data_IF_542319191054
#
_entry.id   IF_542319191054
#
_cell.length_a   1.000
_cell.length_b   1.000
_cell.length_c   1.000
_cell.angle_alpha   90.00
_cell.angle_beta   90.00
_cell.angle_gamma   90.00
#
_symmetry.space_group_name_H-M   'P 1'
#
loop_
_entity.id
_entity.type
_entity.pdbx_description
1 polymer ?
#
# COMPACT_ATOMS: atom_id res chain seq x y z
N UNK A 1 -40.45 -23.14 4.33
CA UNK A 1 -39.29 -21.86 4.38
C UNK A 1 -39.10 -21.71 3.09
N UNK A 2 -39.78 -21.18 2.59
CA UNK A 2 -39.88 -20.65 0.48
C UNK A 2 -38.13 -20.18 0.65
N UNK A 3 -37.15 -21.16 -0.59
CA UNK A 3 -36.30 -19.65 -1.16
C UNK A 3 -36.51 -18.56 -1.56
N UNK A 4 -36.14 -17.87 -0.98
CA UNK A 4 -36.70 -16.25 -0.71
C UNK A 4 -35.69 -15.97 -2.10
N UNK A 5 -36.71 -15.35 -3.17
CA UNK A 5 -36.13 -14.92 -4.28
C UNK A 5 -35.18 -13.78 -4.01
N UNK A 6 -33.41 -14.10 -4.66
CA UNK A 6 -32.18 -13.58 -4.38
C UNK A 6 -32.54 -12.23 -4.74
N UNK A 7 -33.21 -11.22 -4.41
CA UNK A 7 -32.87 -10.08 -4.98
C UNK A 7 -31.64 -9.68 -4.87
N UNK A 8 -30.90 -9.36 -6.06
CA UNK A 8 -29.67 -9.08 -6.63
C UNK A 8 -29.14 -7.88 -6.36
N UNK A 9 -28.91 -7.30 -5.43
CA UNK A 9 -28.21 -6.39 -4.59
C UNK A 9 -27.52 -5.43 -5.80
N UNK A 10 -27.79 -4.13 -5.74
CA UNK A 10 -27.42 -3.71 -6.79
C UNK A 10 -26.43 -2.49 -6.57
N UNK A 11 -26.16 -2.48 -4.85
CA UNK A 11 -25.31 -1.84 -4.63
C UNK A 11 -25.13 -1.38 -3.45
N UNK A 12 -24.08 -0.56 -3.08
CA UNK A 12 -23.53 -0.27 -1.30
C UNK A 12 -23.46 1.16 -1.42
N UNK A 13 -23.55 2.23 0.01
CA UNK A 13 -23.36 3.64 0.29
C UNK A 13 -22.39 3.59 0.72
N UNK A 14 -21.36 4.43 0.36
CA UNK A 14 -20.14 4.68 0.99
C UNK A 14 -20.33 5.81 1.76
N UNK A 15 -20.35 5.74 3.35
CA UNK A 15 -20.78 7.19 3.84
C UNK A 15 -19.57 8.61 3.63
N UNK A 16 -18.14 8.00 2.77
CA UNK A 16 -17.11 8.67 3.11
C UNK A 16 -16.82 9.54 4.50
N UNK A 17 -16.07 10.58 4.27
CA UNK A 17 -15.09 10.94 5.58
C UNK A 17 -15.86 12.12 6.50
N UNK A 18 -16.65 12.76 5.55
CA UNK A 18 -17.86 14.00 6.35
C UNK A 18 -19.03 13.98 5.88
N UNK A 19 -20.31 13.80 6.55
CA UNK A 19 -21.41 14.57 6.18
C UNK A 19 -21.55 15.89 5.81
N UNK A 20 -20.65 16.42 6.33
CA UNK A 20 -21.23 18.50 6.39
C UNK A 20 -21.17 18.80 4.72
N UNK A 21 -21.78 19.07 4.30
CA UNK A 21 -21.93 19.80 2.94
C UNK A 21 -20.57 21.33 2.90
N UNK A 22 -20.35 21.67 3.68
CA UNK A 22 -19.70 22.86 3.70
C UNK A 22 -17.77 21.95 3.88
N UNK A 23 -17.87 21.01 4.23
CA UNK A 23 -16.43 20.61 4.09
C UNK A 23 -15.79 19.52 2.62
N UNK A 24 -17.07 19.24 1.89
CA UNK A 24 -16.80 18.69 0.87
C UNK A 24 -15.81 19.18 -0.60
N UNK A 25 -16.04 20.12 -0.65
CA UNK A 25 -15.10 21.33 -1.73
C UNK A 25 -13.47 21.07 -1.45
N UNK A 26 -13.49 21.38 -0.06
CA UNK A 26 -11.91 21.56 0.93
C UNK A 26 -11.76 20.23 0.66
N UNK A 27 -12.68 18.79 0.75
CA UNK A 27 -12.03 17.67 0.94
C UNK A 27 -11.69 17.12 -0.85
N UNK A 28 -12.12 17.88 -1.55
CA UNK A 28 -12.42 17.45 -2.92
C UNK A 28 -10.76 18.12 -3.34
N UNK A 29 -10.26 19.38 -2.72
CA UNK A 29 -9.47 20.23 -3.43
C UNK A 29 -7.74 19.08 -2.69
N UNK A 30 -8.11 18.92 -1.45
CA UNK A 30 -7.36 18.12 -0.74
C UNK A 30 -6.91 17.21 -1.68
N UNK A 31 -8.00 16.33 -1.44
CA UNK A 31 -7.89 14.54 -1.93
C UNK A 31 -7.37 14.52 -3.24
N UNK A 32 -7.90 15.56 -4.15
CA UNK A 32 -7.48 15.82 -5.80
C UNK A 32 -5.92 16.03 -5.72
N UNK A 33 -5.74 17.32 -4.88
CA UNK A 33 -4.01 17.69 -4.65
C UNK A 33 -3.34 16.58 -4.25
N UNK A 34 -3.66 15.59 -3.59
CA UNK A 34 -2.78 15.00 -2.92
C UNK A 34 -2.50 13.65 -3.97
N UNK A 35 -3.45 13.19 -4.62
CA UNK A 35 -3.91 12.22 -5.46
C UNK A 35 -2.78 12.45 -7.01
N UNK A 36 -3.31 13.72 -7.42
CA UNK A 36 -1.92 14.46 -8.17
C UNK A 36 -0.44 14.20 -8.05
N UNK A 37 -0.23 14.43 -6.86
CA UNK A 37 1.28 14.44 -6.23
C UNK A 37 1.54 13.21 -6.03
N UNK A 38 1.17 12.33 -5.71
CA UNK A 38 1.36 10.39 -6.07
C UNK A 38 1.48 10.36 -7.06
N UNK A 39 0.50 10.42 -7.84
CA UNK A 39 0.76 10.20 -9.92
C UNK A 39 1.86 10.68 -10.53
N UNK A 40 1.93 11.90 -10.43
CA UNK A 40 3.15 12.65 -10.78
C UNK A 40 4.59 12.55 -10.19
N UNK A 41 4.36 12.16 -8.65
CA UNK A 41 5.75 12.30 -7.92
C UNK A 41 6.29 10.51 -8.31
N UNK A 42 5.15 9.87 -8.24
CA UNK A 42 5.73 8.29 -8.78
C UNK A 42 6.16 7.91 -10.42
N UNK A 43 5.50 8.44 -10.92
CA UNK A 43 5.57 8.36 -12.35
C UNK A 43 6.67 9.33 -12.51
N UNK A 44 7.58 10.12 -12.30
CA UNK A 44 8.64 11.11 -12.01
C UNK A 44 9.69 10.13 -11.99
N UNK A 45 9.70 9.05 -10.58
CA UNK A 45 10.47 8.14 -10.39
C UNK A 45 10.44 7.02 -11.61
N UNK A 46 9.33 6.51 -12.17
CA UNK A 46 9.19 5.63 -13.10
C UNK A 46 10.07 6.30 -14.34
N UNK A 47 9.88 7.44 -14.61
CA UNK A 47 10.43 8.06 -15.86
C UNK A 47 12.05 7.88 -15.49
N UNK A 48 12.77 8.63 -14.43
CA UNK A 48 13.85 9.09 -14.28
C UNK A 48 14.94 7.53 -14.12
N UNK A 49 13.87 6.38 -13.49
CA UNK A 49 15.09 5.16 -13.79
C UNK A 49 14.82 4.56 -14.49
N UNK A 50 13.81 4.49 -15.77
CA UNK A 50 13.87 4.05 -16.65
C UNK A 50 14.85 5.13 -18.18
N UNK A 51 15.27 6.24 -17.68
CA UNK A 51 15.90 7.17 -18.89
C UNK A 51 17.44 6.86 -18.63
N UNK A 52 17.88 6.82 -17.37
CA UNK A 52 19.65 6.77 -16.54
C UNK A 52 19.46 5.60 -16.36
N UNK A 53 20.52 4.61 -17.08
CA UNK A 53 20.95 3.51 -17.21
C UNK A 53 21.83 3.26 -16.13
N UNK A 54 22.64 4.40 -15.13
CA UNK A 54 23.04 4.39 -13.68
C UNK A 54 22.36 4.19 -12.69
N UNK A 55 21.11 4.27 -13.19
CA UNK A 55 19.81 3.65 -12.09
C UNK A 55 19.29 2.45 -12.32
N UNK A 56 19.88 1.52 -13.37
CA UNK A 56 19.62 0.29 -13.54
C UNK A 56 20.10 -0.46 -12.41
N UNK A 57 19.66 -0.59 -11.33
CA UNK A 57 20.29 -1.47 -10.09
C UNK A 57 19.14 -1.97 -9.77
N UNK A 58 18.92 -3.17 -8.61
CA UNK A 58 18.27 -4.04 -7.87
C UNK A 58 17.39 -3.53 -7.53
N UNK A 59 18.12 -2.13 -6.82
CA UNK A 59 17.39 -1.43 -5.74
C UNK A 59 16.31 -0.54 -6.57
N UNK A 60 16.88 -0.25 -7.95
CA UNK A 60 15.62 0.69 -8.65
C UNK A 60 14.64 0.55 -8.75
N UNK A 61 15.53 -1.07 -9.62
CA UNK A 61 13.85 -1.87 -9.70
C UNK A 61 12.83 -1.85 -9.42
N UNK A 62 13.19 -2.25 -7.91
CA UNK A 62 12.24 -2.38 -6.90
C UNK A 62 11.54 -1.36 -6.63
N UNK A 63 12.11 -0.06 -6.68
CA UNK A 63 11.67 1.29 -6.43
C UNK A 63 10.66 1.81 -7.60
N UNK A 64 10.70 1.15 -8.59
CA UNK A 64 9.77 1.24 -10.01
C UNK A 64 8.69 0.29 -9.62
N UNK A 65 9.00 -0.34 -9.37
CA UNK A 65 7.83 -1.62 -8.94
C UNK A 65 6.83 -1.03 -7.84
N UNK A 66 7.27 -0.54 -6.98
CA UNK A 66 6.89 0.07 -5.56
C UNK A 66 6.12 1.33 -5.91
N UNK A 67 6.73 2.18 -6.66
CA UNK A 67 6.05 3.59 -7.71
C UNK A 67 5.19 2.92 -8.15
N UNK A 68 4.93 1.99 -9.09
CA UNK A 68 3.79 1.16 -10.10
C UNK A 68 2.66 1.24 -9.13
N UNK A 69 2.84 0.49 -8.09
CA UNK A 69 2.14 0.12 -6.77
C UNK A 69 1.30 1.31 -6.47
N UNK A 70 2.25 1.74 -5.77
CA UNK A 70 1.87 3.54 -4.94
C UNK A 70 0.56 4.48 -5.75
N UNK A 71 1.03 3.81 -7.46
CA UNK A 71 0.04 4.88 -8.31
C UNK A 71 -1.28 4.26 -8.31
N UNK A 72 -1.05 2.60 -8.43
CA UNK A 72 -2.18 1.74 -8.92
C UNK A 72 -3.53 1.51 -7.36
N UNK A 73 -2.77 1.55 -5.96
CA UNK A 73 -3.26 1.66 -4.55
C UNK A 73 -4.13 2.77 -4.31
N UNK A 74 -3.30 3.88 -4.65
CA UNK A 74 -4.31 5.08 -4.69
C UNK A 74 -5.02 5.32 -5.71
N UNK A 75 -5.23 4.84 -6.57
CA UNK A 75 -6.27 4.88 -7.32
C UNK A 75 -7.04 3.78 -7.96
N UNK A 76 -7.31 3.16 -6.74
CA UNK A 76 -8.34 2.48 -6.21
C UNK A 76 -9.59 3.03 -5.26
N UNK A 77 -9.28 3.93 -4.78
CA UNK A 77 -9.34 4.71 -3.96
C UNK A 77 -10.12 5.84 -4.28
N UNK A 78 -9.35 6.81 -4.23
CA UNK A 78 -9.50 8.19 -4.27
C UNK A 78 -10.45 8.87 -5.53
N UNK A 79 -10.28 8.44 -7.12
CA UNK A 79 -11.06 8.67 -7.92
C UNK A 79 -12.36 8.42 -7.48
N UNK A 80 -13.11 7.73 -7.43
CA UNK A 80 -14.43 7.56 -6.88
C UNK A 80 -14.82 7.75 -5.75
N UNK A 81 -14.13 8.38 -4.78
CA UNK A 81 -14.56 9.51 -3.25
C UNK A 81 -14.82 10.63 -3.83
N UNK A 82 -13.61 11.06 -5.14
CA UNK A 82 -13.72 12.61 -5.57
C UNK A 82 -15.01 12.31 -6.47
N UNK A 83 -15.36 11.13 -7.19
CA UNK A 83 -16.73 11.41 -7.78
C UNK A 83 -17.83 11.38 -7.05
N UNK A 84 -17.87 10.51 -5.94
CA UNK A 84 -18.86 10.75 -5.20
C UNK A 84 -19.08 12.28 -4.58
N UNK A 85 -17.95 12.78 -3.74
CA UNK A 85 -18.12 13.80 -3.22
C UNK A 85 -19.15 15.09 -4.52
N UNK A 86 -18.16 15.26 -5.83
CA UNK A 86 -18.71 15.51 -6.50
C UNK A 86 -20.01 15.57 -7.53
N UNK A 87 -20.52 14.51 -7.46
CA UNK A 87 -21.87 13.90 -7.55
C UNK A 87 -22.89 14.31 -6.60
N UNK A 88 -22.52 14.29 -5.80
CA UNK A 88 -23.13 14.21 -4.45
C UNK A 88 -24.08 12.81 -4.22
N UNK A 89 -23.20 12.05 -4.55
CA UNK A 89 -23.66 10.24 -4.62
C UNK A 89 -22.91 9.74 -3.61
N UNK A 90 -23.46 9.05 -2.62
CA UNK A 90 -22.92 7.80 -1.91
C UNK A 90 -22.50 6.68 -2.92
N UNK A 91 -23.42 6.13 -3.67
CA UNK A 91 -23.44 4.78 -4.42
C UNK A 91 -22.59 4.42 -5.33
N UNK A 92 -21.67 3.26 -4.79
CA UNK A 92 -21.45 2.66 -5.43
C UNK A 92 -21.84 0.81 -5.80
N UNK A 93 -21.87 0.56 -7.31
CA UNK A 93 -22.47 -0.57 -7.87
C UNK A 93 -21.84 -2.08 -6.89
N UNK A 94 -22.28 -2.96 -6.54
CA UNK A 94 -21.96 -4.62 -6.25
C UNK A 94 -20.86 -5.00 -7.29
N UNK A 95 -21.02 -5.09 -8.29
CA UNK A 95 -19.65 -5.03 -9.09
C UNK A 95 -18.39 -4.28 -8.80
N UNK A 96 -18.61 -3.39 -8.43
CA UNK A 96 -17.28 -1.65 -8.48
C UNK A 96 -17.29 -1.84 -6.84
N UNK A 97 -17.87 -2.31 -6.04
CA UNK A 97 -17.50 -2.74 -4.88
C UNK A 97 -16.30 -3.88 -4.60
N UNK A 98 -16.77 -4.82 -5.23
CA UNK A 98 -15.71 -6.07 -4.97
C UNK A 98 -14.55 -5.66 -6.12
N UNK A 99 -14.95 -4.96 -7.31
CA UNK A 99 -13.44 -4.97 -7.69
C UNK A 99 -12.70 -3.94 -7.27
N UNK A 100 -13.51 -2.90 -6.51
CA UNK A 100 -12.51 -2.14 -5.79
C UNK A 100 -11.78 -2.83 -4.48
N UNK A 101 -12.23 -3.41 -3.56
CA UNK A 101 -11.79 -4.33 -2.69
C UNK A 101 -10.97 -5.16 -3.28
N UNK A 102 -10.75 -5.75 -4.36
CA UNK A 102 -10.15 -6.75 -5.13
C UNK A 102 -8.58 -6.01 -4.96
N UNK A 103 -8.52 -4.96 -6.18
CA UNK A 103 -7.41 -3.72 -6.26
C UNK A 103 -6.65 -3.48 -5.34
N UNK A 104 -7.69 -3.45 -3.91
CA UNK A 104 -7.29 -2.43 -2.90
C UNK A 104 -6.53 -3.44 -2.13
N UNK A 105 -6.84 -4.70 -1.66
CA UNK A 105 -5.91 -5.67 -0.97
C UNK A 105 -4.68 -6.36 -1.74
N UNK A 106 -4.40 -6.53 -3.46
CA UNK A 106 -3.77 -6.88 -3.86
C UNK A 106 -2.66 -5.87 -3.88
N UNK A 107 -2.94 -4.04 -4.24
CA UNK A 107 -2.06 -3.79 -4.56
C UNK A 107 -1.51 -2.75 -3.20
N UNK A 108 -2.12 -3.55 -1.45
CA UNK A 108 -1.57 -3.15 -0.10
C UNK A 108 -0.86 -4.51 0.06
N UNK A 109 -0.79 -5.51 -0.01
CA UNK A 109 -0.25 -6.82 0.05
C UNK A 109 1.31 -6.64 -1.05
N UNK A 110 1.16 -6.29 -2.37
CA UNK A 110 2.19 -5.87 -3.48
C UNK A 110 3.05 -5.19 -2.47
N UNK A 111 2.71 -3.84 -2.22
CA UNK A 111 3.59 -3.17 -1.54
C UNK A 111 4.31 -3.12 -0.53
N UNK A 112 3.83 -4.67 1.27
CA UNK A 112 4.04 -5.02 2.04
C UNK A 112 5.66 -5.93 1.01
N UNK A 113 5.21 -6.76 0.02
CA UNK A 113 6.56 -7.42 -0.38
C UNK A 113 7.06 -6.88 -1.02
N UNK A 114 7.03 -5.60 -1.74
CA UNK A 114 7.63 -5.04 -2.59
C UNK A 114 9.01 -4.33 -1.75
N UNK A 115 8.61 -3.94 -0.23
CA UNK A 115 9.20 -3.11 0.91
C UNK A 115 9.69 -4.21 1.51
N UNK A 116 9.92 -5.56 1.59
CA UNK A 116 10.56 -6.51 2.52
C UNK A 116 11.15 -6.85 1.23
N UNK A 117 11.33 -7.19 0.08
CA UNK A 117 12.28 -7.35 -0.85
C UNK A 117 13.35 -6.83 -1.08
N UNK A 118 12.93 -4.59 -1.02
CA UNK A 118 13.66 -4.04 -0.94
C UNK A 118 15.00 -4.10 0.37
N UNK A 119 14.20 -4.55 1.67
CA UNK A 119 14.93 -4.44 3.21
C UNK A 119 15.68 -6.22 2.71
N UNK A 120 15.73 -6.73 2.19
CA UNK A 120 16.57 -7.86 1.65
C UNK A 120 17.32 -7.05 1.10
N UNK A 121 17.60 -6.56 -0.02
CA UNK A 121 18.24 -5.64 -0.90
C UNK A 121 19.09 -4.93 -0.12
N UNK A 122 18.35 -4.42 0.85
CA UNK A 122 19.84 -3.52 1.38
C UNK A 122 20.32 -4.82 2.94
N UNK A 123 20.13 -5.69 3.20
CA UNK A 123 20.69 -6.71 3.88
C UNK A 123 21.74 -7.03 3.09
N UNK A 124 21.35 -7.29 1.87
CA UNK A 124 22.89 -7.84 0.97
C UNK A 124 23.77 -6.77 1.05
N UNK A 125 23.02 -6.07 0.49
CA UNK A 125 24.34 -4.33 -0.31
C UNK A 125 25.32 -4.13 1.12
N UNK A 126 24.84 -3.71 2.23
CA UNK A 126 25.40 -3.50 3.39
C UNK A 126 26.17 -4.97 3.71
N UNK A 127 25.64 -6.19 4.30
CA UNK A 127 26.60 -7.05 5.19
C UNK A 127 27.39 -8.23 3.78
N UNK A 128 26.98 -7.76 2.38
CA UNK A 128 27.77 -8.96 1.76
C UNK A 128 28.22 -8.28 0.31
N UNK A 129 29.03 -6.81 0.60
CA UNK A 129 28.82 -6.20 -0.47
C UNK A 129 30.07 -7.08 -1.95
N UNK A 130 31.00 -7.30 -1.55
CA UNK A 130 31.40 -8.39 -2.98
C UNK A 130 30.71 -9.37 -2.99
N UNK A 131 29.57 -9.88 -2.57
CA UNK A 131 28.79 -10.63 -3.23
C UNK A 131 27.28 -9.86 -3.72
N UNK A 132 27.34 -8.93 -3.54
CA UNK A 132 26.24 -8.16 -3.59
C UNK A 132 25.52 -8.36 -5.44
N UNK A 133 26.35 -8.47 -6.50
CA UNK A 133 25.61 -8.15 -7.65
C UNK A 133 25.71 -9.96 -8.43
N UNK A 134 26.38 -10.75 -7.11
CA UNK A 134 26.12 -12.05 -7.58
C UNK A 134 24.58 -12.51 -7.28
N UNK A 135 24.40 -12.20 -5.54
CA UNK A 135 23.44 -12.56 -4.81
C UNK A 135 21.83 -11.75 -5.69
N UNK A 136 21.70 -10.54 -5.83
CA UNK A 136 20.99 -9.92 -5.92
C UNK A 136 20.86 -9.80 -8.16
N UNK A 137 21.57 -11.01 -8.70
CA UNK A 137 21.11 -10.80 -10.23
C UNK A 137 19.93 -10.54 -10.69
N UNK A 138 19.82 -9.60 -11.94
CA UNK A 138 18.54 -9.88 -12.47
C UNK A 138 17.79 -10.98 -12.42
N UNK A 139 17.93 -12.28 -12.42
CA UNK A 139 16.36 -13.36 -12.44
C UNK A 139 16.27 -13.51 -11.42
N UNK A 140 17.03 -13.52 -9.54
CA UNK A 140 16.73 -13.11 -8.91
C UNK A 140 15.26 -12.67 -8.36
N UNK A 141 16.35 -11.28 -8.89
CA UNK A 141 15.37 -9.55 -8.98
C UNK A 141 13.87 -9.93 -9.73
N UNK A 142 13.48 -10.30 -10.77
CA UNK A 142 12.42 -10.55 -11.32
C UNK A 142 11.97 -11.34 -10.76
N UNK A 143 12.23 -12.76 -10.37
CA UNK A 143 11.47 -13.94 -9.61
C UNK A 143 10.81 -13.38 -8.26
N UNK A 144 11.78 -12.82 -7.24
CA UNK A 144 10.98 -11.79 -6.29
C UNK A 144 10.01 -11.00 -6.21
N UNK A 145 10.28 -9.96 -7.30
CA UNK A 145 9.03 -8.98 -7.86
C UNK A 145 7.65 -9.93 -8.45
N UNK A 146 8.25 -11.09 -9.61
CA UNK A 146 6.64 -12.25 -9.79
C UNK A 146 6.38 -12.85 -8.81
N UNK A 147 6.90 -13.04 -7.67
CA UNK A 147 6.56 -13.65 -6.88
C UNK A 147 5.06 -13.01 -5.86
N UNK A 148 5.78 -12.11 -5.34
CA UNK A 148 5.02 -10.63 -4.85
C UNK A 148 3.94 -10.53 -5.51
N UNK A 149 3.35 -10.84 -6.96
CA UNK A 149 2.90 -10.19 -7.90
C UNK A 149 1.90 -11.32 -7.74
N UNK A 150 2.18 -12.94 -7.96
CA UNK A 150 1.33 -13.68 -7.83
C UNK A 150 0.92 -14.42 -6.46
N UNK A 151 1.87 -13.57 -5.30
CA UNK A 151 0.74 -13.57 -3.97
C UNK A 151 0.18 -12.85 -3.57
N UNK A 152 0.08 -11.96 -4.06
CA UNK A 152 -0.74 -10.47 -4.08
C UNK A 152 -2.29 -11.12 -4.76
N UNK A 153 -2.08 -11.09 -6.08
CA UNK A 153 -3.09 -11.56 -6.76
C UNK A 153 -3.78 -13.15 -6.11
N UNK A 154 -3.50 -14.20 -5.65
CA UNK A 154 -4.31 -15.44 -5.14
C UNK A 154 -4.68 -14.50 -3.69
N UNK A 155 -3.99 -14.39 -2.99
CA UNK A 155 -4.60 -13.37 -1.89
C UNK A 155 -6.02 -13.06 -1.65
N UNK A 156 -5.75 -11.93 -2.99
CA UNK A 156 -6.70 -10.85 -3.16
C UNK A 156 -8.35 -11.58 -3.94
N UNK A 157 -7.71 -12.80 -4.64
CA UNK A 157 -8.47 -13.47 -5.08
C UNK A 157 -9.45 -14.13 -4.14
N UNK A 158 -8.58 -15.11 -3.30
CA UNK A 158 -9.24 -15.91 -2.19
C UNK A 158 -10.48 -14.60 -1.45
N UNK A 159 -10.06 -13.64 -0.70
CA UNK A 159 -10.74 -12.83 -0.28
C UNK A 159 -11.73 -12.03 -0.90
N UNK A 160 -12.18 -12.14 -2.17
CA UNK A 160 -13.18 -11.47 -2.74
C UNK A 160 -13.75 -12.71 -3.07
N UNK A 161 -13.74 -13.71 -3.73
CA UNK A 161 -14.08 -14.86 -4.07
C UNK A 161 -14.85 -14.84 -2.58
N UNK A 162 -14.59 -15.68 -1.52
CA UNK A 162 -15.04 -15.64 -0.26
C UNK A 162 -16.35 -14.43 -0.09
N UNK A 163 -16.51 -13.39 -0.30
CA UNK A 163 -17.48 -12.19 -0.27
C UNK A 163 -18.59 -12.34 -1.27
N UNK A 164 -18.33 -12.69 -2.35
CA UNK A 164 -19.09 -13.05 -3.58
C UNK A 164 -20.20 -14.44 -2.78
N UNK A 165 -19.89 -14.98 -2.12
CA UNK A 165 -20.87 -16.21 -1.47
C UNK A 165 -21.46 -15.43 -0.59
N UNK A 166 -21.43 -14.69 -0.03
CA UNK A 166 -22.16 -13.70 1.38
C UNK A 166 -23.42 -13.14 0.85
N UNK A 167 -24.60 -13.63 1.68
CA UNK A 167 -25.68 -13.23 1.29
C UNK A 167 -26.01 -11.42 2.04
N UNK A 168 -26.38 -10.07 1.20
CA UNK A 168 -26.47 -9.35 1.93
C UNK A 168 -28.04 -8.99 2.32
N UNK A 169 -28.45 -8.27 3.45
CA UNK A 169 -29.68 -7.91 3.74
C UNK A 169 -30.03 -6.59 3.29
N UNK A 170 -30.73 -6.13 4.15
CA UNK A 170 -31.56 -4.70 4.20
C UNK A 170 -30.81 -3.34 4.08
N UNK A 171 -29.17 -3.16 4.83
CA UNK A 171 -28.50 -2.30 5.48
C UNK A 171 -27.97 -2.44 4.84
N UNK A 172 -27.09 -1.77 3.87
CA UNK A 172 -26.28 -1.38 2.81
C UNK A 172 -25.23 -0.26 2.96
N UNK A 173 -25.31 0.21 4.02
CA UNK A 173 -24.24 1.02 4.48
C UNK A 173 -22.95 0.81 5.09
N UNK A 174 -22.06 1.31 4.14
CA UNK A 174 -20.18 1.20 4.27
C UNK A 174 -19.59 2.83 5.05
N UNK A 175 -19.66 2.51 6.28
CA UNK A 175 -19.47 4.14 7.43
C UNK A 175 -17.97 4.01 7.02
N UNK A 176 -17.47 4.18 5.38
CA UNK A 176 -15.93 4.39 4.91
C UNK A 176 -16.34 5.23 4.02
N UNK A 177 -15.02 5.30 3.26
CA UNK A 177 -14.98 6.09 1.98
C UNK A 177 -14.34 5.14 0.76
N UNK A 178 -14.52 3.69 0.85
CA UNK A 178 -14.03 2.78 0.21
C UNK A 178 -14.36 1.48 0.40
N UNK A 179 -15.10 0.68 -0.11
CA UNK A 179 -15.12 -0.85 0.08
C UNK A 179 -13.96 -1.44 1.05
N UNK A 180 -14.15 -1.36 2.25
CA UNK A 180 -13.43 -2.02 2.65
C UNK A 180 -13.42 -3.08 3.27
N UNK A 181 -12.67 -4.26 3.26
CA UNK A 181 -13.41 -6.22 3.50
C UNK A 181 -14.10 -6.25 4.50
N UNK A 182 -12.88 -5.80 6.05
CA UNK A 182 -14.32 -6.28 7.32
C UNK A 182 -15.72 -5.28 7.23
N UNK A 183 -15.62 -4.34 6.63
CA UNK A 183 -16.55 -3.24 6.39
C UNK A 183 -17.84 -4.30 5.84
N UNK A 184 -17.54 -4.48 4.65
CA UNK A 184 -18.30 -5.53 3.78
C UNK A 184 -18.88 -7.00 4.29
N UNK A 185 -17.86 -7.73 4.93
CA UNK A 185 -18.26 -8.65 5.46
C UNK A 185 -19.30 -8.79 6.46
N UNK A 186 -19.20 -7.49 7.47
CA UNK A 186 -20.30 -7.00 8.35
C UNK A 186 -21.21 -7.03 8.37
N UNK A 187 -21.51 -6.76 6.61
CA UNK A 187 -23.04 -6.00 6.51
C UNK A 187 -23.96 -7.53 5.86
N UNK A 188 -23.11 -8.81 5.88
CA UNK A 188 -23.64 -10.04 5.52
C UNK A 188 -24.37 -10.26 6.57
N UNK A 189 -25.69 -11.40 6.07
CA UNK A 189 -26.77 -11.56 6.64
C UNK A 189 -26.53 -12.87 7.18
N UNK A 190 -25.73 -13.57 7.10
CA UNK A 190 -25.09 -15.44 7.59
C UNK A 190 -23.74 -15.06 8.40
N UNK A 191 -23.53 -16.38 8.78
CA UNK A 191 -22.29 -16.26 9.49
C UNK A 191 -21.07 -16.22 8.88
N UNK A 192 -20.09 -15.61 9.19
CA UNK A 192 -19.35 -14.63 8.76
C UNK A 192 -17.50 -14.97 9.70
N UNK A 193 -17.79 -16.37 10.21
CA UNK A 193 -16.94 -16.77 10.98
C UNK A 193 -15.73 -17.09 10.13
N UNK A 194 -15.51 -17.68 9.14
CA UNK A 194 -14.86 -18.22 7.81
C UNK A 194 -14.41 -17.36 7.11
N UNK A 195 -15.16 -15.82 6.70
CA UNK A 195 -14.30 -14.74 6.63
C UNK A 195 -13.40 -14.23 7.20
N UNK A 196 -13.57 -13.93 8.55
CA UNK A 196 -13.13 -13.41 9.45
C UNK A 196 -11.58 -14.19 9.74
N UNK A 197 -11.97 -15.78 9.98
CA UNK A 197 -10.91 -16.71 10.39
C UNK A 197 -9.71 -16.51 9.00
N UNK A 198 -10.08 -16.33 7.78
CA UNK A 198 -9.17 -16.31 6.71
C UNK A 198 -8.53 -14.69 6.22
N UNK A 199 -9.10 -13.85 6.79
CA UNK A 199 -8.81 -12.39 6.64
C UNK A 199 -7.59 -12.13 7.85
N UNK A 200 -8.07 -12.58 9.47
CA UNK A 200 -6.82 -12.87 10.18
C UNK A 200 -5.92 -13.39 10.15
N UNK A 201 -5.99 -14.74 9.23
CA UNK A 201 -4.91 -15.47 8.81
C UNK A 201 -3.99 -15.12 7.18
N UNK A 202 -4.83 -14.27 7.18
CA UNK A 202 -4.29 -13.51 5.89
C UNK A 202 -3.38 -12.28 6.35
N UNK A 203 -3.65 -11.84 7.26
CA UNK A 203 -3.24 -10.76 7.86
C UNK A 203 -2.15 -11.18 8.43
N UNK A 204 -1.97 -12.17 9.25
CA UNK A 204 -0.66 -12.84 9.93
C UNK A 204 0.30 -13.36 9.34
N UNK A 205 -0.49 -14.40 8.24
CA UNK A 205 0.90 -14.47 7.50
C UNK A 205 1.40 -12.98 6.64
N UNK A 206 0.63 -12.57 6.39
CA UNK A 206 1.50 -11.51 4.71
C UNK A 206 1.82 -10.41 5.04
N UNK A 207 1.35 -10.00 6.20
CA UNK A 207 1.93 -8.99 7.02
C UNK A 207 2.84 -9.42 8.11
N UNK A 208 2.62 -10.22 9.02
CA UNK A 208 3.69 -10.71 10.16
C UNK A 208 4.49 -11.14 9.26
N UNK A 209 4.74 -12.16 8.17
CA UNK A 209 5.47 -12.29 7.62
C UNK A 209 6.57 -11.41 7.03
N UNK A 210 6.23 -10.51 6.26
CA UNK A 210 7.10 -9.49 5.91
C UNK A 210 7.84 -8.35 6.66
N UNK A 211 6.92 -8.50 7.85
CA UNK A 211 7.38 -7.45 8.65
C UNK A 211 8.74 -8.11 9.86
N UNK A 212 8.85 -9.54 9.78
CA UNK A 212 9.40 -10.59 10.41
C UNK A 212 10.93 -10.45 9.95
N UNK A 213 10.64 -10.36 8.30
CA UNK A 213 11.61 -10.88 7.36
C UNK A 213 12.69 -9.03 7.29
N UNK A 214 11.89 -7.75 7.57
CA UNK A 214 12.13 -6.41 7.45
C UNK A 214 12.89 -6.66 8.82
N UNK A 215 12.50 -7.04 10.20
CA UNK A 215 13.03 -6.95 11.01
C UNK A 215 14.60 -7.55 11.32
N UNK A 216 14.30 -9.06 10.77
CA UNK A 216 15.45 -9.31 10.43
C UNK A 216 16.74 -8.98 9.37
N UNK A 217 15.94 -8.54 8.33
CA UNK A 217 17.53 -8.09 7.85
C UNK A 217 18.00 -6.68 8.33
N UNK A 218 17.19 -5.60 9.00
CA UNK A 218 17.86 -5.00 9.82
C UNK A 218 18.20 -5.00 10.99
N UNK A 219 18.02 -5.81 12.03
CA UNK A 219 18.94 -6.58 13.15
C UNK A 219 20.28 -6.94 12.20
N UNK A 220 20.35 -7.52 11.46
CA UNK A 220 21.72 -7.55 10.78
C UNK A 220 22.34 -6.42 9.62
N UNK A 221 21.92 -5.81 9.49
CA UNK A 221 22.42 -4.36 8.72
C UNK A 221 22.82 -3.24 10.18
N UNK A 222 22.37 -3.54 11.28
CA UNK A 222 22.64 -2.82 12.32
C UNK A 222 23.74 -3.47 13.15
N UNK A 223 24.17 -4.98 13.18
CA UNK A 223 24.67 -5.58 13.75
C UNK A 223 26.75 -5.26 12.71
N UNK A 224 25.85 -5.23 11.46
CA UNK A 224 27.52 -4.81 10.43
C UNK A 224 27.62 -3.69 10.62
N UNK A 225 26.95 -2.64 10.57
CA UNK A 225 27.11 -1.13 11.03
C UNK A 225 27.74 -0.93 12.08
N UNK A 226 27.62 -1.58 13.42
CA UNK A 226 27.78 -1.77 14.39
C UNK A 226 29.53 -2.26 14.81
N UNK A 227 29.71 -2.93 13.81
CA UNK A 227 31.71 -3.71 13.53
C UNK A 227 32.60 -2.88 12.40
N UNK A 228 31.92 -1.57 11.68
CA UNK A 228 32.28 -0.64 11.02
C UNK A 228 33.23 0.21 12.00
N UNK A 229 34.51 0.38 11.75
CA UNK A 229 35.82 0.70 12.95
C UNK A 229 35.37 2.49 12.66
N UNK A 230 35.33 2.99 10.97
CA UNK A 230 35.07 4.56 10.97
C UNK A 230 33.72 4.85 11.03
N UNK A 231 33.70 6.20 11.46
CA UNK A 231 32.46 6.68 11.87
C UNK A 231 32.15 7.39 10.76
N UNK A 232 32.69 7.75 9.31
CA UNK A 232 32.15 7.90 8.32
C UNK A 232 31.55 6.81 7.39
N UNK A 233 32.24 6.05 7.69
CA UNK A 233 31.85 4.47 7.21
C UNK A 233 29.99 4.49 7.77
N UNK A 234 30.25 4.46 9.19
CA UNK A 234 28.99 3.82 9.88
C UNK A 234 27.78 5.17 9.00
N UNK A 235 28.17 6.41 9.10
CA UNK A 235 27.37 7.36 8.29
C UNK A 235 26.76 7.02 7.06
N UNK A 236 27.65 6.93 6.39
CA UNK A 236 27.12 6.22 4.71
C UNK A 236 26.55 5.00 4.71
N UNK A 237 26.61 3.67 5.74
CA UNK A 237 25.51 2.89 5.37
C UNK A 237 24.10 3.33 6.36
N UNK A 238 24.54 3.80 7.66
CA UNK A 238 22.90 4.34 7.38
C UNK A 238 22.35 5.49 6.74
N UNK A 239 23.01 6.53 6.30
CA UNK A 239 22.01 7.41 5.09
C UNK A 239 22.00 6.44 4.01
N UNK A 240 22.57 5.47 3.35
CA UNK A 240 22.09 4.54 2.60
C UNK A 240 20.59 3.72 2.89
N UNK A 241 19.90 3.45 4.03
CA UNK A 241 18.87 2.98 4.96
C UNK A 241 18.31 3.98 5.12
N UNK A 242 18.08 4.92 5.16
CA UNK A 242 17.58 5.97 5.96
C UNK A 242 16.50 6.72 5.25
N UNK A 243 16.00 6.31 3.84
CA UNK A 243 14.82 6.60 3.28
C UNK A 243 13.98 5.44 3.12
N UNK A 244 14.54 4.11 2.74
CA UNK A 244 13.35 2.65 3.30
C UNK A 244 13.36 2.61 4.52
N UNK A 245 13.91 3.05 5.80
CA UNK A 245 13.74 2.96 6.91
C UNK A 245 12.47 4.25 7.29
N UNK A 246 12.34 4.90 6.76
CA UNK A 246 11.74 6.22 6.66
C UNK A 246 10.12 5.80 5.89
N UNK A 247 9.81 5.32 5.28
CA UNK A 247 9.06 4.43 4.29
C UNK A 247 8.48 3.46 5.41
N UNK A 248 9.13 2.44 5.71
CA UNK A 248 8.80 1.77 6.28
C UNK A 248 8.45 1.76 8.33
N UNK A 249 8.92 2.90 8.51
CA UNK A 249 8.04 3.40 9.60
C UNK A 249 6.70 4.25 9.54
N UNK A 250 6.44 4.68 7.99
CA UNK A 250 5.12 5.74 8.02
C UNK A 250 4.14 4.98 7.75
N UNK A 251 4.92 3.47 6.82
CA UNK A 251 3.73 2.45 6.45
C UNK A 251 3.34 1.58 7.79
N UNK A 252 4.17 0.88 8.61
CA UNK A 252 3.41 0.44 9.27
C UNK A 252 3.82 1.02 10.73
N UNK A 253 4.24 2.26 10.80
CA UNK A 253 3.43 3.31 12.20
C UNK A 253 2.06 3.61 11.57
N UNK A 254 1.50 4.14 10.65
CA UNK A 254 0.27 4.50 10.52
C UNK A 254 -0.83 3.10 10.31
N UNK A 255 -0.70 2.20 9.85
CA UNK A 255 -1.14 0.93 9.63
C UNK A 255 -1.27 0.74 11.73
N UNK A 256 -0.06 0.11 12.10
CA UNK A 256 -0.68 -0.22 13.41
C UNK A 256 -1.59 0.97 14.54
N UNK A 257 -0.86 2.59 14.04
CA UNK A 257 -2.27 3.71 14.81
C UNK A 257 -3.57 3.34 14.46
N UNK A 258 -3.77 2.91 12.85
CA UNK A 258 -5.27 2.79 12.26
C UNK A 258 -5.61 1.28 13.67
N UNK A 259 -4.80 0.58 13.68
CA UNK A 259 -4.89 -0.61 14.71
C UNK A 259 -5.71 -0.38 15.76
N UNK A 260 -4.58 -0.12 15.93
CA UNK A 260 -4.68 1.01 18.23
C UNK A 260 -5.72 1.68 18.19
N UNK A 261 -6.20 2.84 17.42
CA UNK A 261 -7.29 3.58 17.29
C UNK A 261 -8.64 2.74 17.55
N UNK A 262 -8.68 1.89 16.36
CA UNK A 262 -9.87 1.00 15.80
C UNK A 262 -9.85 0.15 17.14
N UNK A 263 -9.33 -0.41 17.83
CA UNK A 263 -9.57 -0.89 19.16
C UNK A 263 -9.97 0.02 20.02
N UNK A 264 -9.39 1.41 20.18
CA UNK A 264 -9.83 1.80 21.54
C UNK A 264 -11.06 2.88 21.33
N UNK A 265 -11.46 2.91 20.26
CA UNK A 265 -12.65 4.17 19.91
C UNK A 265 -14.13 3.53 19.82
N UNK A 266 -13.81 2.20 19.34
CA UNK A 266 -15.30 1.69 18.57
C UNK A 266 -15.53 2.83 17.33
N UNK A 267 -15.52 3.57 17.34
CA UNK A 267 -16.12 4.49 16.07
C UNK A 267 -15.14 4.55 14.65
N UNK A 268 -16.38 3.85 13.54
CA UNK A 268 -16.09 3.73 12.73
C UNK A 268 -15.28 4.96 11.44
N UNK A 269 -15.94 6.05 11.67
CA UNK A 269 -15.35 7.19 11.50
C UNK A 269 -14.15 7.71 11.68
N UNK A 270 -13.74 7.36 12.81
CA UNK A 270 -12.46 7.26 13.27
C UNK A 270 -11.20 6.04 12.75
N UNK A 271 -11.62 5.47 12.39
CA UNK A 271 -11.11 4.16 11.42
C UNK A 271 -10.80 4.38 9.85
N UNK A 272 -12.13 5.24 8.77
CA UNK A 272 -12.24 5.96 7.68
C UNK A 272 -10.89 6.97 7.69
N UNK A 273 -11.21 7.90 8.71
CA UNK A 273 -9.84 9.17 9.05
C UNK A 273 -8.60 8.62 9.17
N UNK A 274 -8.13 7.27 9.90
CA UNK A 274 -7.10 6.80 10.09
C UNK A 274 -6.50 5.94 8.72
N UNK A 275 -7.60 5.40 8.17
CA UNK A 275 -6.98 4.69 6.75
C UNK A 275 -6.35 5.64 5.74
N UNK A 276 -6.98 7.20 6.03
CA UNK A 276 -6.09 8.11 5.10
C UNK A 276 -4.92 7.98 4.86
N UNK A 277 -3.94 7.37 6.09
CA UNK A 277 -2.47 8.31 6.58
C UNK A 277 -2.16 6.88 5.24
N UNK A 278 -2.61 5.62 5.20
CA UNK A 278 -1.71 4.69 4.68
C UNK A 278 -2.25 4.31 3.46
N UNK A 279 -3.36 4.69 2.99
CA UNK A 279 -4.17 5.07 1.61
C UNK A 279 -3.41 5.75 0.85
N UNK A 280 -3.66 6.96 1.15
CA UNK A 280 -3.39 8.30 0.51
C UNK A 280 -1.93 9.06 0.70
N UNK A 281 -1.93 9.17 2.32
CA UNK A 281 -0.68 10.24 2.68
C UNK A 281 0.64 9.06 2.17
N UNK A 282 0.88 7.99 2.51
CA UNK A 282 1.85 6.91 2.48
C UNK A 282 2.42 6.90 1.32
N UNK A 283 1.60 6.44 0.11
CA UNK A 283 1.60 6.89 -1.53
C UNK A 283 2.12 7.80 -1.97
N UNK A 284 1.68 9.36 -1.28
CA UNK A 284 2.33 10.38 -1.99
C UNK A 284 3.51 11.03 -1.22
N UNK A 285 3.95 10.45 0.03
CA UNK A 285 5.33 10.82 1.08
C UNK A 285 6.16 10.04 0.16
N UNK A 286 5.93 8.53 -0.48
CA UNK A 286 7.24 8.03 -0.98
C UNK A 286 7.97 8.13 -1.93
N UNK A 287 7.56 9.57 -3.05
CA UNK A 287 8.70 10.06 -4.03
C UNK A 287 9.22 11.01 -3.43
N UNK A 288 8.87 11.69 -2.34
CA UNK A 288 9.73 12.63 -1.92
C UNK A 288 10.96 11.87 -0.54
N UNK A 289 10.48 10.92 0.03
CA UNK A 289 11.63 10.68 1.07
C UNK A 289 12.51 9.37 0.09
N UNK A 290 12.39 8.72 -1.00
CA UNK A 290 12.90 8.39 -2.35
C UNK A 290 14.13 9.66 -2.84
N UNK A 291 13.35 10.76 -3.76
CA UNK A 291 14.00 11.52 -4.51
C UNK A 291 14.78 12.38 -3.56
N UNK A 292 14.17 12.86 -2.28
CA UNK A 292 14.81 13.82 -1.61
C UNK A 292 16.19 13.71 -1.39
N UNK A 293 16.55 12.42 -0.81
CA UNK A 293 17.56 11.88 -0.15
C UNK A 293 19.00 11.20 -1.30
N UNK A 294 18.32 10.89 -2.22
CA UNK A 294 18.46 10.05 -3.33
C UNK A 294 19.55 10.85 -4.52
N UNK A 295 20.89 11.45 -4.44
CA UNK A 295 21.54 12.41 -5.43
C UNK A 295 21.58 11.62 -6.84
N UNK A 296 21.28 10.51 -6.62
CA UNK A 296 21.44 9.58 -8.14
C UNK A 296 20.36 9.90 -8.90
N UNK A 297 19.00 9.74 -8.30
CA UNK A 297 17.59 10.36 -8.49
C UNK A 297 17.54 11.62 -9.20
N UNK A 298 17.44 12.43 -8.12
CA UNK A 298 17.83 13.94 -8.33
C UNK A 298 18.36 14.31 -9.37
N UNK A 299 19.95 13.88 -9.64
CA UNK A 299 20.79 13.62 -10.46
C UNK A 299 19.36 13.24 -12.14
N UNK A 300 18.91 12.19 -12.18
CA UNK A 300 18.42 11.30 -13.12
C UNK A 300 17.28 12.41 -13.94
N UNK A 301 16.65 12.97 -12.61
CA UNK A 301 15.54 13.90 -12.76
C UNK A 301 15.69 15.38 -13.64
N UNK A 302 17.01 15.73 -12.95
CA UNK A 302 17.84 17.41 -13.48
C UNK A 302 18.12 17.15 -15.13
N UNK A 303 18.27 16.02 -15.24
CA UNK A 303 18.73 15.82 -16.94
C UNK A 303 17.62 15.34 -17.43
N UNK A 304 16.47 14.49 -17.00
CA UNK A 304 15.67 14.30 -17.89
C UNK A 304 14.35 15.89 -17.70
N UNK A 305 14.98 16.62 -17.06
CA UNK A 305 14.17 17.90 -17.36
C UNK A 305 14.63 18.88 -17.90
N UNK A 306 15.89 18.63 -18.77
CA UNK A 306 16.68 19.06 -19.54
C UNK A 306 17.36 20.39 -18.65
N UNK A 307 17.99 20.33 -17.74
CA UNK A 307 18.76 21.11 -16.71
C UNK A 307 19.89 20.89 -16.08
#
# INVERSE_FOLDING_TARGET
MEPGNGTQISGFLLLGLSEEPELQPLLFGMFLSMYLVTVLGNLLIILAVSSDSRLHTPMYFFLCNLSLADICFTSTTVPKMLVNIQTQSKAITYAGCITQMYFYIHFAVLDEFILTVMAYDRYVAICHPLHYMVIMNPRLCGLLVLVSWIMSVLNSLIESLMVLDLPFCSDLEIPHFFCELKQVVQLACSDTFLNDLVMYFSVGLLAGGPLAGILYSYSKIVSSIRAISSAQGKYKAFSTCASHLSVLSLFYGTSLGVYLSSASTHSSQSSATASVMYTVVTPMLNPFIYSLRNRDIKGALERFLGR
#
